data_IF_991658392465
#
_entry.id   IF_991658392465
#
_cell.length_a   1.000
_cell.length_b   1.000
_cell.length_c   1.000
_cell.angle_alpha   90.00
_cell.angle_beta   90.00
_cell.angle_gamma   90.00
#
_symmetry.space_group_name_H-M   'P 1'
#
loop_
_entity.id
_entity.type
_entity.pdbx_description
1 polymer ?
#
# COMPACT_ATOMS: atom_id res chain seq x y z
N UNK A 1 -16.13 11.63 -2.23
CA UNK A 1 -16.76 9.91 -2.21
C UNK A 1 -15.97 9.17 -1.16
N UNK A 2 -15.87 8.21 -0.41
CA UNK A 2 -15.28 7.53 0.35
C UNK A 2 -14.47 6.79 -0.43
N UNK A 3 -13.43 6.51 0.33
CA UNK A 3 -11.81 6.09 -0.30
C UNK A 3 -11.48 5.45 0.56
N UNK A 4 -10.55 4.20 -0.35
CA UNK A 4 -10.03 3.13 1.07
C UNK A 4 -8.43 3.43 0.37
N UNK A 5 -7.60 3.77 1.28
CA UNK A 5 -6.26 4.07 0.93
C UNK A 5 -5.02 2.72 1.12
N UNK A 6 -4.07 2.43 0.70
CA UNK A 6 -3.34 1.32 0.74
C UNK A 6 -2.00 2.08 0.79
N UNK A 7 -1.23 1.35 1.38
CA UNK A 7 0.11 1.65 2.31
C UNK A 7 0.71 0.30 1.93
N UNK A 8 2.07 0.71 0.65
CA UNK A 8 3.32 -0.32 1.00
C UNK A 8 4.20 0.28 1.65
N UNK A 9 4.37 0.05 2.77
CA UNK A 9 5.30 0.82 3.63
C UNK A 9 6.95 0.26 3.81
N UNK A 10 7.76 1.30 3.16
CA UNK A 10 9.29 0.96 3.28
C UNK A 10 9.87 1.62 3.93
N UNK A 11 11.61 1.26 4.29
CA UNK A 11 12.07 1.68 5.13
C UNK A 11 12.63 3.53 4.47
N UNK A 12 12.84 3.09 3.37
CA UNK A 12 13.05 4.75 2.39
C UNK A 12 11.65 5.29 1.54
N UNK A 13 11.46 4.65 1.33
CA UNK A 13 9.89 5.07 0.23
C UNK A 13 8.98 4.24 0.86
N UNK A 14 7.76 4.92 0.59
CA UNK A 14 6.10 4.33 0.87
C UNK A 14 5.44 4.53 -0.52
N UNK A 15 4.97 3.40 -0.48
CA UNK A 15 3.86 3.52 -2.11
C UNK A 15 2.32 3.78 -1.50
N UNK A 16 1.82 4.38 -2.55
CA UNK A 16 0.49 4.56 -1.63
C UNK A 16 -0.66 4.70 -3.09
N UNK A 17 -1.66 3.84 -2.55
CA UNK A 17 -3.21 3.51 -3.66
C UNK A 17 -4.21 3.74 -2.66
N UNK A 18 -5.12 3.98 -4.01
CA UNK A 18 -6.89 4.43 -3.39
C UNK A 18 -7.77 3.88 -4.17
N UNK A 19 -8.69 3.65 -3.30
CA UNK A 19 -9.80 3.04 -4.38
C UNK A 19 -10.99 3.60 -3.79
N UNK A 20 -12.12 4.18 -4.73
CA UNK A 20 -13.19 5.06 -3.84
C UNK A 20 -14.20 4.26 -4.51
N UNK A 21 -15.36 4.06 -3.59
CA UNK A 21 -16.96 3.58 -3.51
C UNK A 21 -17.44 4.16 -4.71
N UNK A 22 -18.93 3.59 -5.07
CA UNK A 22 -19.02 2.58 -5.55
C UNK A 22 -17.84 1.51 -6.57
N UNK A 23 -17.02 1.56 -6.92
CA UNK A 23 -16.33 1.41 -8.44
C UNK A 23 -15.75 0.26 -7.55
N UNK A 24 -14.75 0.68 -6.56
CA UNK A 24 -13.77 -0.42 -5.73
C UNK A 24 -12.68 -0.73 -7.04
N UNK A 25 -12.42 0.27 -7.55
CA UNK A 25 -10.87 -0.10 -8.71
C UNK A 25 -9.61 0.53 -7.64
N UNK A 26 -8.46 -0.13 -7.51
CA UNK A 26 -7.45 0.06 -7.03
C UNK A 26 -7.09 0.92 -8.32
N UNK A 27 -6.06 2.35 -7.60
CA UNK A 27 -5.57 3.55 -8.22
C UNK A 27 -4.65 3.64 -7.68
N UNK A 28 -3.11 3.80 -8.32
CA UNK A 28 -1.87 4.85 -8.07
C UNK A 28 -2.02 5.81 -7.96
N UNK A 29 -1.69 6.08 -6.55
CA UNK A 29 -1.56 7.82 -5.91
C UNK A 29 -0.17 8.47 -5.92
N UNK A 30 0.71 7.92 -5.64
CA UNK A 30 2.52 8.09 -5.50
C UNK A 30 2.86 7.62 -4.51
N UNK A 31 4.35 8.07 -4.64
CA UNK A 31 5.45 7.13 -3.36
C UNK A 31 5.88 8.90 -3.24
N UNK A 32 6.35 8.50 -1.56
CA UNK A 32 7.17 9.84 -0.90
C UNK A 32 8.29 8.79 0.10
N UNK A 33 9.07 9.95 0.23
CA UNK A 33 9.82 9.42 1.06
C UNK A 33 9.53 9.00 2.11
N UNK A 34 10.12 7.84 3.05
CA UNK A 34 9.63 7.31 4.36
C UNK A 34 9.16 8.70 5.45
N UNK A 35 10.14 9.14 5.63
CA UNK A 35 9.95 10.32 6.36
C UNK A 35 9.38 11.57 6.48
N UNK A 36 8.61 11.91 5.22
CA UNK A 36 7.60 12.42 4.78
C UNK A 36 5.66 11.83 4.22
N UNK A 37 6.09 10.86 5.07
CA UNK A 37 4.90 9.63 5.11
C UNK A 37 3.52 10.91 6.13
N UNK A 38 3.57 11.33 6.76
CA UNK A 38 3.01 11.88 7.89
C UNK A 38 2.20 13.36 7.33
N UNK A 39 3.12 13.93 7.20
CA UNK A 39 3.33 15.34 6.05
C UNK A 39 2.26 15.25 4.88
N UNK A 40 2.66 13.86 4.21
CA UNK A 40 1.33 13.45 3.14
C UNK A 40 0.32 12.99 3.28
N UNK A 41 0.03 12.38 4.59
CA UNK A 41 -1.41 11.85 5.36
C UNK A 41 -1.47 12.92 5.76
N UNK A 42 -1.86 14.28 6.80
CA UNK A 42 -2.20 14.84 7.33
C UNK A 42 -2.70 15.87 6.06
N UNK A 43 -2.24 16.17 5.04
CA UNK A 43 -3.06 16.98 4.18
C UNK A 43 -4.00 15.83 2.92
N UNK A 44 -3.52 14.79 2.93
CA UNK A 44 -4.48 13.52 2.28
C UNK A 44 -5.94 13.27 3.35
N UNK A 45 -5.63 13.54 4.41
CA UNK A 45 -7.18 13.14 5.21
C UNK A 45 -7.30 14.31 4.59
N UNK A 46 -7.29 15.58 5.23
CA UNK A 46 -7.94 16.59 4.94
C UNK A 46 -8.59 17.33 3.83
N UNK A 47 -8.05 16.66 2.66
CA UNK A 47 -8.72 16.98 1.27
C UNK A 47 -9.52 15.77 0.74
N UNK A 48 -9.10 14.54 1.43
CA UNK A 48 -10.21 13.64 0.82
C UNK A 48 -10.99 12.57 2.40
N UNK A 49 -12.33 12.13 2.23
CA UNK A 49 -12.83 11.06 3.31
C UNK A 49 -11.77 9.86 2.75
N UNK A 50 -11.33 9.51 3.70
CA UNK A 50 -10.95 7.64 4.17
C UNK A 50 -11.22 7.51 5.01
N UNK A 51 -11.93 6.31 4.97
CA UNK A 51 -12.94 5.29 5.69
C UNK A 51 -12.35 4.47 6.50
N UNK A 52 -10.83 3.80 5.17
CA UNK A 52 -10.36 2.66 5.99
C UNK A 52 -8.78 2.57 5.03
N UNK A 53 -7.37 2.57 5.64
CA UNK A 53 -6.24 2.44 5.43
C UNK A 53 -5.89 0.18 5.52
N UNK A 54 -5.13 0.35 4.80
CA UNK A 54 -4.73 -1.07 4.13
C UNK A 54 -2.96 -1.10 4.53
N UNK A 55 -2.39 -1.70 5.38
CA UNK A 55 -0.77 -1.79 5.11
C UNK A 55 -1.02 -2.93 4.64
N UNK A 56 0.05 -3.24 3.75
CA UNK A 56 0.56 -4.22 3.28
C UNK A 56 1.79 -4.99 4.47
N UNK A 57 1.46 -6.07 4.88
CA UNK A 57 2.39 -6.76 6.11
C UNK A 57 3.42 -7.73 5.35
N UNK A 58 4.97 -7.50 4.75
CA UNK A 58 5.56 -8.94 4.17
C UNK A 58 5.73 -9.73 5.44
N UNK A 59 5.36 -10.80 4.43
CA UNK A 59 6.07 -12.16 5.16
C UNK A 59 7.11 -13.06 4.35
N UNK A 60 7.31 -14.28 4.56
CA UNK A 60 8.10 -15.11 3.59
C UNK A 60 6.92 -15.80 2.96
N UNK A 61 7.24 -17.11 1.94
CA UNK A 61 6.43 -17.67 1.15
C UNK A 61 5.96 -18.66 2.34
N UNK A 62 6.54 -18.83 3.28
CA UNK A 62 5.54 -20.02 4.20
C UNK A 62 5.08 -19.28 5.13
N UNK A 63 4.64 -18.04 4.73
CA UNK A 63 3.77 -17.55 5.75
C UNK A 63 4.32 -16.60 7.22
N UNK A 64 5.63 -17.36 7.45
CA UNK A 64 6.71 -16.63 8.94
C UNK A 64 6.84 -15.13 8.43
N UNK A 65 6.78 -14.53 10.03
CA UNK A 65 7.42 -13.16 9.78
C UNK A 65 8.73 -13.23 9.33
N UNK A 66 9.05 -11.67 9.04
CA UNK A 66 10.47 -11.27 8.36
C UNK A 66 10.95 -10.08 9.11
N UNK A 67 12.38 -9.21 9.31
CA UNK A 67 12.43 -8.31 9.90
C UNK A 67 11.52 -7.33 9.06
N UNK A 68 11.39 -6.89 8.07
CA UNK A 68 10.55 -6.37 7.37
C UNK A 68 8.99 -6.36 8.24
N UNK A 69 8.12 -7.32 8.46
CA UNK A 69 7.19 -7.73 9.39
C UNK A 69 7.23 -6.57 10.54
N UNK A 70 8.42 -6.82 11.38
CA UNK A 70 8.39 -6.18 12.67
C UNK A 70 8.29 -4.76 12.07
N UNK A 71 9.15 -4.14 10.86
CA UNK A 71 9.04 -3.10 10.72
C UNK A 71 7.79 -2.04 10.78
N UNK A 72 6.95 -2.71 9.87
CA UNK A 72 6.08 -2.81 9.15
C UNK A 72 4.73 -2.59 10.48
N UNK A 73 4.61 -3.79 11.27
CA UNK A 73 3.97 -3.97 12.53
C UNK A 73 3.99 -2.27 13.37
N UNK A 74 5.54 -1.72 14.21
CA UNK A 74 5.27 -0.79 14.60
C UNK A 74 5.06 0.45 13.84
N UNK A 75 5.13 0.79 12.83
CA UNK A 75 4.29 1.41 11.71
C UNK A 75 3.28 1.30 12.27
N UNK A 76 2.45 0.20 11.57
CA UNK A 76 0.88 0.08 12.02
C UNK A 76 0.43 0.55 13.70
N UNK A 77 1.26 0.60 14.94
CA UNK A 77 1.08 0.85 16.15
C UNK A 77 0.73 2.44 15.94
N UNK A 78 1.95 2.73 15.19
CA UNK A 78 2.53 4.35 14.94
C UNK A 78 1.19 5.38 14.46
N UNK A 79 0.70 4.86 13.47
CA UNK A 79 0.04 5.67 12.40
C UNK A 79 -1.53 5.50 13.30
N UNK A 80 -2.20 4.08 13.72
CA UNK A 80 -3.26 3.96 14.39
C UNK A 80 -3.61 4.94 15.46
N UNK A 81 -2.21 5.13 16.28
CA UNK A 81 -2.16 6.18 17.45
C UNK A 81 -2.98 7.52 16.87
N UNK A 82 -2.20 7.92 15.86
CA UNK A 82 -1.95 8.84 15.40
C UNK A 82 -3.13 9.54 14.44
N UNK A 83 -4.12 8.75 13.45
CA UNK A 83 -5.10 8.77 13.37
C UNK A 83 -6.33 7.60 13.81
N UNK A 84 -6.52 7.79 15.26
CA UNK A 84 -7.45 6.54 15.75
C UNK A 84 -8.94 6.52 15.33
N UNK A 85 -9.46 7.73 14.98
CA UNK A 85 -10.45 7.88 13.90
C UNK A 85 -10.97 6.74 12.49
N UNK A 86 -9.71 6.12 12.15
CA UNK A 86 -9.61 5.33 10.96
C UNK A 86 -9.80 4.29 11.04
N UNK A 87 -10.15 3.06 10.67
CA UNK A 87 -10.35 2.04 10.88
C UNK A 87 -8.48 1.52 9.95
N UNK A 88 -7.53 1.24 10.43
CA UNK A 88 -5.97 0.58 10.22
C UNK A 88 -5.98 -0.94 10.28
N UNK A 89 -5.71 -1.30 9.39
CA UNK A 89 -5.33 -2.91 9.17
C UNK A 89 -4.14 -3.34 8.31
N UNK A 90 -3.73 -4.23 9.14
CA UNK A 90 -2.33 -4.97 8.09
C UNK A 90 -3.03 -6.24 7.00
N UNK A 91 -2.50 -6.11 5.94
CA UNK A 91 -2.68 -7.24 4.70
C UNK A 91 -1.22 -7.84 4.31
N UNK A 92 -1.62 -9.15 4.71
CA UNK A 92 -0.97 -10.26 3.98
C UNK A 92 -0.36 -9.69 2.55
N UNK A 93 1.00 -9.29 2.23
CA UNK A 93 1.72 -9.28 0.49
C UNK A 93 2.37 -10.31 0.58
N UNK A 94 2.22 -11.07 0.70
CA UNK A 94 3.40 -12.28 1.15
C UNK A 94 3.84 -12.84 -0.80
N UNK A 95 3.10 -12.63 -1.99
CA UNK A 95 3.41 -12.51 -3.66
C UNK A 95 3.34 -11.07 -4.10
N UNK A 96 2.99 -10.36 -3.35
CA UNK A 96 2.98 -9.08 -3.86
C UNK A 96 3.74 -8.50 -4.75
N UNK A 97 5.07 -7.92 -4.53
CA UNK A 97 6.46 -7.45 -5.00
C UNK A 97 6.52 -8.52 -6.30
N UNK A 98 6.11 -9.45 -6.73
CA UNK A 98 6.61 -10.71 -7.51
C UNK A 98 5.82 -10.29 -8.53
N UNK A 99 4.09 -10.64 -8.02
CA UNK A 99 3.02 -10.26 -9.01
C UNK A 99 3.11 -8.93 -9.45
N UNK A 100 3.58 -8.25 -8.85
CA UNK A 100 4.08 -6.34 -9.53
C UNK A 100 4.87 -6.62 -10.56
N UNK A 101 6.19 -7.28 -10.44
CA UNK A 101 6.92 -7.87 -11.22
C UNK A 101 6.58 -8.02 -12.96
N UNK A 102 6.03 -9.48 -12.30
CA UNK A 102 5.41 -9.86 -13.38
C UNK A 102 4.65 -8.85 -14.17
N UNK A 103 3.24 -8.56 -13.73
CA UNK A 103 2.51 -7.60 -13.94
C UNK A 103 3.43 -6.45 -15.05
N UNK A 104 4.68 -5.22 -14.51
CA UNK A 104 5.21 -4.84 -15.20
C UNK A 104 5.92 -5.62 -16.98
N UNK A 105 5.95 -6.46 -16.53
CA UNK A 105 6.85 -7.12 -18.10
C UNK A 105 5.70 -7.33 -18.58
N UNK A 106 4.61 -8.01 -18.17
CA UNK A 106 3.36 -8.16 -19.50
C UNK A 106 2.42 -7.03 -19.65
N UNK A 107 2.99 -6.01 -19.41
CA UNK A 107 2.78 -4.51 -19.75
C UNK A 107 3.35 -3.75 -20.80
N UNK A 108 4.67 -4.41 -20.72
CA UNK A 108 5.29 -3.76 -21.40
C UNK A 108 6.08 -2.40 -21.51
N UNK A 109 6.43 -2.73 -19.81
CA UNK A 109 6.81 -1.43 -19.46
C UNK A 109 8.65 -1.76 -19.59
N UNK A 110 9.35 -0.73 -20.30
CA UNK A 110 10.70 -1.23 -20.54
C UNK A 110 11.66 -1.26 -19.17
N UNK A 111 12.59 -1.82 -19.93
CA UNK A 111 14.16 -2.47 -18.50
C UNK A 111 14.37 -1.15 -17.21
N UNK A 112 14.57 0.07 -17.75
CA UNK A 112 14.89 1.14 -17.32
C UNK A 112 13.75 1.74 -16.02
N UNK A 113 12.31 1.70 -16.92
CA UNK A 113 11.32 1.35 -16.18
C UNK A 113 10.93 0.57 -14.58
N UNK A 114 11.36 -0.68 -15.02
CA UNK A 114 11.28 -1.87 -14.40
C UNK A 114 11.96 -1.36 -13.02
N UNK A 115 13.12 -1.05 -13.50
CA UNK A 115 14.55 -0.79 -12.45
C UNK A 115 13.91 0.77 -11.21
N UNK A 116 13.00 1.44 -11.71
CA UNK A 116 12.50 2.03 -11.16
C UNK A 116 11.86 1.73 -9.72
N UNK A 117 12.30 2.07 -9.06
CA UNK A 117 11.58 1.19 -6.96
C UNK A 117 10.16 2.56 -6.52
N UNK A 118 9.98 3.51 -7.04
CA UNK A 118 9.08 4.63 -7.20
C UNK A 118 8.11 3.79 -7.98
N UNK A 119 8.20 3.27 -9.19
CA UNK A 119 6.95 2.53 -9.99
C UNK A 119 6.81 1.54 -9.23
N UNK A 120 8.07 0.31 -8.86
CA UNK A 120 7.60 -0.66 -8.06
C UNK A 120 6.52 -0.60 -6.88
N UNK A 121 6.85 0.29 -6.20
CA UNK A 121 6.60 0.82 -4.75
C UNK A 121 4.98 0.74 -5.08
N UNK A 122 4.76 1.48 -6.05
CA UNK A 122 3.32 2.33 -6.61
C UNK A 122 2.62 1.44 -6.43
N UNK A 123 3.23 0.38 -7.61
CA UNK A 123 2.08 -1.10 -8.20
C UNK A 123 2.09 -1.61 -7.29
N UNK A 124 3.01 -2.41 -6.43
CA UNK A 124 2.51 -3.18 -5.32
C UNK A 124 1.52 -2.71 -4.31
N UNK A 125 1.51 -1.28 -4.02
CA UNK A 125 0.59 -0.44 -3.32
C UNK A 125 -0.89 -0.59 -4.19
N UNK A 126 -1.00 -0.86 -5.49
CA UNK A 126 -2.15 -1.06 -6.36
C UNK A 126 -2.70 -2.66 -5.50
N UNK A 127 -1.21 -3.52 -5.65
CA UNK A 127 -1.60 -4.85 -6.07
C UNK A 127 -2.59 -5.22 -4.69
N UNK A 128 -1.80 -4.55 -3.77
CA UNK A 128 -2.17 -5.13 -2.29
C UNK A 128 -3.75 -4.20 -2.00
N UNK A 129 -3.98 -3.16 -2.85
CA UNK A 129 -5.35 -2.92 -2.57
C UNK A 129 -6.63 -3.56 -3.50
N UNK A 130 -6.24 -3.99 -4.71
CA UNK A 130 -7.12 -5.20 -5.47
C UNK A 130 -7.48 -6.06 -4.84
N UNK A 131 -6.21 -7.40 -4.53
CA UNK A 131 -6.56 -7.66 -3.61
C UNK A 131 -7.27 -8.05 -2.20
N UNK A 132 -6.91 -6.97 -1.65
CA UNK A 132 -8.15 -6.58 -0.73
C UNK A 132 -9.64 -6.31 -0.87
N UNK A 133 -9.61 -5.76 -1.97
CA UNK A 133 -11.17 -5.30 -2.34
C UNK A 133 -11.61 -6.42 -3.23
N UNK A 134 -10.64 -7.66 -3.59
CA UNK A 134 -11.20 -9.01 -3.87
C UNK A 134 -11.96 -10.38 -2.80
N UNK A 135 -11.09 -9.64 -1.67
CA UNK A 135 -11.18 -10.90 -0.49
C UNK A 135 -12.42 -10.34 0.33
N UNK A 136 -13.02 -8.87 0.11
CA UNK A 136 -14.30 -7.87 0.73
C UNK A 136 -15.19 -8.86 -0.34
N UNK A 137 -15.45 -8.49 -1.46
CA UNK A 137 -16.53 -9.09 -2.35
C UNK A 137 -17.27 -10.45 -2.04
N UNK A 138 -18.06 -10.41 -1.96
CA UNK A 138 -19.43 -11.42 -1.54
C UNK A 138 -19.77 -12.40 -3.30
#
# INVERSE_FOLDING_TARGET
MDKILAIDYGLKRTGFAYAEKPLNIAMGLCTVPTNEIYVFLDKYLIDNTVVKIIIGEPKSLNGRETNSSEIVKNFHKKITKKYNYISIELYDERFTSKMAKSIMIASGINKNKRKNKDTVDKISAIIILQDYLKSIEI
#
